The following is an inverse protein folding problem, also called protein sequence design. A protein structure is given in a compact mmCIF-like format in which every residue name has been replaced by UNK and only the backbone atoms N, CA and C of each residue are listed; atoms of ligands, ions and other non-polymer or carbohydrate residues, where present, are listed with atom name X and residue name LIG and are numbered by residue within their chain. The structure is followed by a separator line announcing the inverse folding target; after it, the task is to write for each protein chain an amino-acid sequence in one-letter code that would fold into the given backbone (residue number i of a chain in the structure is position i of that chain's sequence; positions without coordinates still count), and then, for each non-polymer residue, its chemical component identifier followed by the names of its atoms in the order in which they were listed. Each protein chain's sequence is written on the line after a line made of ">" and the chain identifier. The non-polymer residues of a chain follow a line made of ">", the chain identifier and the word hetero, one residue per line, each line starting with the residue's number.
data_IF_528969806112
#
_entry.id   IF_528969806112
#
_cell.length_a   1.000
_cell.length_b   1.000
_cell.length_c   1.000
_cell.angle_alpha   90.00
_cell.angle_beta   90.00
_cell.angle_gamma   90.00
#
_symmetry.space_group_name_H-M   'P 1'
#
loop_
_entity.id
_entity.type
_entity.pdbx_description
1 polymer ?
#
# COMPACT_ATOMS: atom_id res chain seq x y z
N UNK A 1 4.05 34.99 21.20
CA UNK A 1 3.35 33.94 21.81
C UNK A 1 2.54 33.00 20.18
N UNK A 2 3.61 32.31 19.93
CA UNK A 2 2.92 31.33 18.66
C UNK A 2 3.30 29.89 19.00
N UNK A 3 1.35 30.35 19.02
CA UNK A 3 1.08 28.63 19.30
C UNK A 3 1.62 27.65 17.85
N UNK A 4 2.57 26.50 18.67
CA UNK A 4 2.99 25.83 17.88
C UNK A 4 2.05 24.96 17.59
N UNK A 5 0.92 24.91 16.88
CA UNK A 5 0.01 23.41 16.82
C UNK A 5 0.48 22.26 16.10
N UNK A 6 1.20 21.64 16.80
CA UNK A 6 2.20 20.72 16.38
C UNK A 6 1.87 19.67 16.92
N UNK A 7 0.21 18.89 15.76
CA UNK A 7 -0.64 17.94 15.54
C UNK A 7 0.57 16.94 15.25
N UNK A 8 2.02 16.54 15.69
CA UNK A 8 2.57 15.13 15.48
C UNK A 8 1.79 14.64 16.24
N UNK A 9 1.10 13.46 15.09
CA UNK A 9 0.80 12.12 15.51
C UNK A 9 2.01 11.43 15.86
N UNK A 10 2.50 11.58 17.06
CA UNK A 10 3.67 11.03 17.85
C UNK A 10 3.41 9.71 18.59
N UNK A 11 2.41 8.45 17.73
CA UNK A 11 2.56 7.48 17.86
C UNK A 11 3.84 7.23 17.76
N UNK A 12 4.59 6.11 18.63
CA UNK A 12 5.05 4.75 18.41
C UNK A 12 4.22 4.12 17.19
N UNK A 13 4.68 3.65 15.97
CA UNK A 13 4.15 2.66 15.64
C UNK A 13 4.60 1.13 15.77
N UNK A 14 3.95 0.65 16.46
CA UNK A 14 4.57 -0.76 16.99
C UNK A 14 4.70 -2.22 15.57
N UNK A 15 5.47 -2.24 15.77
CA UNK A 15 6.39 -3.60 15.12
C UNK A 15 5.08 -4.16 14.04
N UNK A 16 4.35 -4.95 14.89
CA UNK A 16 3.03 -5.41 14.39
C UNK A 16 2.12 -5.13 13.74
N UNK A 17 2.18 -3.62 13.95
CA UNK A 17 0.87 -2.76 12.89
C UNK A 17 1.54 -2.35 11.56
N UNK A 18 2.80 -3.00 11.48
CA UNK A 18 3.73 -2.31 10.54
C UNK A 18 3.47 -3.92 9.69
N UNK A 19 3.35 -5.13 10.35
CA UNK A 19 3.61 -6.40 9.74
C UNK A 19 2.04 -6.65 9.05
N UNK A 20 1.59 -5.91 9.53
CA UNK A 20 -0.27 -6.27 10.29
C UNK A 20 -1.18 -5.16 8.31
N UNK A 21 -0.05 -4.02 8.20
CA UNK A 21 -0.36 -3.41 7.21
C UNK A 21 0.24 -3.77 5.72
N UNK A 22 1.46 -4.19 6.26
CA UNK A 22 2.58 -5.16 5.06
C UNK A 22 1.80 -6.32 4.59
N UNK A 23 1.17 -6.73 5.46
CA UNK A 23 0.34 -8.27 5.22
C UNK A 23 -0.75 -7.75 4.13
N UNK A 24 -1.76 -6.85 4.66
CA UNK A 24 -2.75 -6.27 3.94
C UNK A 24 -2.57 -5.76 2.10
N UNK A 25 -1.67 -5.11 2.44
CA UNK A 25 -1.15 -4.41 1.03
C UNK A 25 -0.58 -5.80 0.44
N UNK A 26 -0.24 -6.50 0.88
CA UNK A 26 0.70 -8.16 -0.06
C UNK A 26 -0.64 -8.96 -0.85
N UNK A 27 -1.76 -8.61 0.24
CA UNK A 27 -2.95 -8.81 0.08
C UNK A 27 -4.09 -8.23 -1.30
N UNK A 28 -4.11 -7.19 -1.25
CA UNK A 28 -4.45 -6.65 -2.38
C UNK A 28 -3.83 -6.49 -3.43
N UNK A 29 -1.90 -6.21 -3.40
CA UNK A 29 -1.47 -6.50 -4.37
C UNK A 29 -1.66 -7.97 -5.56
N UNK A 30 -1.67 -8.74 -4.02
CA UNK A 30 -1.77 -10.09 -4.79
C UNK A 30 -3.77 -10.25 -5.90
N UNK A 31 -4.28 -9.85 -5.40
CA UNK A 31 -5.73 -9.58 -5.52
C UNK A 31 -5.55 -8.86 -7.01
N UNK A 32 -5.15 -7.39 -7.11
CA UNK A 32 -5.36 -6.64 -8.02
C UNK A 32 -4.32 -7.81 -9.68
N UNK A 33 -3.39 -8.33 -9.00
CA UNK A 33 -2.54 -8.91 -9.95
C UNK A 33 -3.46 -10.10 -10.71
N UNK A 34 -3.61 -11.06 -9.97
CA UNK A 34 -4.55 -12.43 -10.42
C UNK A 34 -5.64 -11.47 -11.21
N UNK A 35 -6.72 -10.05 -11.11
CA UNK A 35 -7.60 -9.30 -11.76
C UNK A 35 -6.63 -9.35 -13.07
N UNK A 36 -5.65 -9.16 -13.16
CA UNK A 36 -4.69 -8.76 -14.49
C UNK A 36 -4.31 -9.93 -15.17
N UNK A 37 -4.47 -11.13 -15.07
CA UNK A 37 -4.00 -12.53 -15.18
C UNK A 37 -5.28 -12.90 -15.80
N UNK A 38 -6.31 -12.37 -15.37
CA UNK A 38 -7.56 -13.04 -15.91
C UNK A 38 -7.36 -12.85 -17.66
N UNK A 39 -8.09 -13.82 -18.17
CA UNK A 39 -8.18 -13.79 -19.83
C UNK A 39 -8.82 -12.89 -20.94
N UNK A 40 -9.73 -12.57 -19.72
CA UNK A 40 -10.87 -11.46 -19.83
C UNK A 40 -10.02 -9.99 -19.02
N UNK A 41 -9.40 -9.58 -18.90
CA UNK A 41 -8.81 -8.47 -18.17
C UNK A 41 -8.76 -7.35 -19.01
N UNK A 42 -8.72 -7.62 -20.55
CA UNK A 42 -9.25 -6.88 -21.58
C UNK A 42 -10.65 -6.20 -21.81
N UNK A 43 -11.85 -6.70 -21.51
CA UNK A 43 -13.03 -6.48 -21.79
C UNK A 43 -13.36 -5.42 -20.63
N UNK A 44 -12.90 -4.95 -19.73
CA UNK A 44 -13.13 -4.20 -18.60
C UNK A 44 -12.85 -2.80 -19.39
N UNK A 45 -13.51 -1.65 -19.13
CA UNK A 45 -13.43 -0.43 -19.79
C UNK A 45 -11.75 -0.14 -19.39
N UNK A 46 -11.27 0.94 -20.28
CA UNK A 46 -9.78 1.40 -20.26
C UNK A 46 -9.55 2.16 -19.07
N UNK A 47 -10.54 2.95 -18.17
CA UNK A 47 -10.53 3.58 -16.95
C UNK A 47 -10.51 2.66 -15.86
N UNK A 48 -11.02 1.36 -15.87
CA UNK A 48 -11.19 0.28 -14.75
C UNK A 48 -9.85 -0.68 -15.25
N UNK A 49 -9.10 -0.88 -16.41
CA UNK A 49 -7.70 -1.57 -16.34
C UNK A 49 -7.10 -0.43 -15.79
N UNK A 50 -7.08 1.11 -15.97
CA UNK A 50 -5.78 1.82 -15.28
C UNK A 50 -6.17 2.09 -14.21
N UNK A 51 -7.50 1.69 -13.74
CA UNK A 51 -7.39 1.80 -11.83
C UNK A 51 -6.74 0.04 -11.11
N UNK A 52 -7.40 -0.50 -11.75
CA UNK A 52 -6.30 -2.22 -11.10
C UNK A 52 -4.53 -1.66 -11.89
N UNK A 53 -4.38 -1.33 -13.06
CA UNK A 53 -2.64 -0.75 -12.90
C UNK A 53 -2.03 -0.25 -11.83
N UNK A 54 -2.66 1.10 -11.66
CA UNK A 54 -2.44 2.07 -10.26
C UNK A 54 -3.08 1.64 -8.68
N UNK A 55 -3.71 0.73 -8.89
CA UNK A 55 -3.85 0.08 -7.52
C UNK A 55 -2.53 -1.13 -7.63
N UNK A 56 -1.76 -1.74 -8.64
CA UNK A 56 -0.62 -2.55 -8.56
C UNK A 56 0.70 -1.71 -8.29
N UNK A 57 0.83 -0.14 -8.87
CA UNK A 57 1.72 0.27 -8.25
C UNK A 57 1.77 1.08 -7.25
N UNK A 58 0.33 1.17 -6.62
CA UNK A 58 0.49 1.85 -5.24
C UNK A 58 1.09 0.95 -4.00
N UNK A 59 0.26 -0.25 -4.26
CA UNK A 59 0.92 -1.36 -3.00
C UNK A 59 2.15 -1.66 -3.35
N UNK A 60 2.92 -1.86 -4.65
CA UNK A 60 4.05 -1.84 -4.75
C UNK A 60 4.89 -0.82 -3.86
N UNK A 61 4.64 0.46 -3.99
CA UNK A 61 5.54 1.49 -3.48
C UNK A 61 5.22 1.25 -1.58
N UNK A 62 3.68 1.10 -1.50
CA UNK A 62 3.62 1.01 -0.05
C UNK A 62 4.07 -0.47 0.43
N UNK A 63 4.58 -1.27 -0.49
CA UNK A 63 5.02 -2.37 0.17
C UNK A 63 6.38 -2.15 0.68
N UNK A 64 7.03 -1.40 -0.36
CA UNK A 64 8.35 -1.01 -0.39
C UNK A 64 8.94 0.08 0.77
N UNK A 65 7.99 0.69 1.23
CA UNK A 65 7.87 1.92 1.67
C UNK A 65 7.78 1.35 3.53
N UNK A 66 7.00 0.10 3.85
CA UNK A 66 6.55 -0.33 4.99
C UNK A 66 7.78 -1.56 5.59
N UNK A 67 8.70 -1.80 4.29
CA UNK A 67 9.33 -2.71 4.23
C UNK A 67 11.09 -1.56 4.49
N UNK A 68 10.92 -0.79 3.90
CA UNK A 68 11.93 -0.13 4.60
C UNK A 68 11.75 0.70 6.15
N UNK A 69 10.97 0.98 6.29
CA UNK A 69 10.65 1.29 7.88
C UNK A 69 10.56 0.18 8.75
N UNK A 70 10.33 -1.20 8.80
CA UNK A 70 10.73 -2.60 9.41
C UNK A 70 12.05 -2.92 9.25
N UNK A 71 12.78 -2.80 8.19
CA UNK A 71 14.30 -2.56 8.08
C UNK A 71 15.21 -1.61 8.71
N UNK A 72 14.48 -0.60 8.79
CA UNK A 72 15.40 0.64 9.96
C UNK A 72 15.04 0.49 11.08
N UNK A 73 14.45 -0.46 11.75
CA UNK A 73 13.66 -0.71 13.13
C UNK A 73 14.67 -1.74 13.43
N UNK A 74 15.07 -2.47 13.05
CA UNK A 74 16.78 -3.35 13.26
C UNK A 74 18.09 -3.16 13.34
#
# INVERSE_FOLDING_TARGET
>A
MAIKNVNTINSSIEPDQLEEALTRIQYAHSLAALLTEQRDFHKPPPHQQQTIHSLLFFTHEAESAISGMINSTD
#
